data_IF_078995960150
#
_entry.id   IF_078995960150
#
_cell.length_a   1.000
_cell.length_b   1.000
_cell.length_c   1.000
_cell.angle_alpha   90.00
_cell.angle_beta   90.00
_cell.angle_gamma   90.00
#
_symmetry.space_group_name_H-M   'P 1'
#
loop_
_entity.id
_entity.type
_entity.pdbx_description
1 polymer ?
#
# COMPACT_ATOMS: atom_id res chain seq x y z
N UNK A 1 -7.14 -71.28 -90.24
CA UNK A 1 -6.19 -72.54 -89.43
C UNK A 1 -6.11 -71.94 -87.84
N UNK A 2 -6.53 -72.24 -86.78
CA UNK A 2 -6.37 -72.51 -85.81
C UNK A 2 -4.40 -73.06 -85.29
N UNK A 3 -4.12 -72.21 -84.55
CA UNK A 3 -2.77 -72.66 -83.07
C UNK A 3 -2.12 -71.36 -82.91
N UNK A 4 -2.67 -71.64 -81.28
CA UNK A 4 -1.80 -71.16 -80.18
C UNK A 4 -1.09 -71.97 -80.25
N UNK A 5 0.52 -71.81 -79.36
CA UNK A 5 0.65 -71.19 -77.95
C UNK A 5 1.74 -71.13 -77.23
N UNK A 6 1.42 -70.54 -76.21
CA UNK A 6 2.40 -70.30 -74.95
C UNK A 6 3.25 -69.04 -74.75
N UNK A 7 2.99 -67.99 -73.57
CA UNK A 7 3.88 -67.15 -72.99
C UNK A 7 5.90 -68.36 -72.75
N UNK A 8 6.79 -66.89 -72.84
CA UNK A 8 7.50 -66.77 -71.11
C UNK A 8 6.82 -65.30 -71.30
N UNK A 9 7.42 -65.50 -69.84
CA UNK A 9 7.63 -63.87 -68.97
C UNK A 9 8.87 -63.20 -69.20
N UNK A 10 9.61 -62.10 -69.32
CA UNK A 10 10.17 -61.03 -68.86
C UNK A 10 10.26 -59.62 -69.09
N UNK A 11 10.16 -59.35 -67.79
CA UNK A 11 10.45 -58.18 -67.38
C UNK A 11 10.31 -56.58 -68.65
N UNK A 12 10.19 -55.61 -68.24
CA UNK A 12 10.13 -54.08 -68.08
C UNK A 12 9.57 -53.52 -67.47
N UNK A 13 10.22 -52.83 -66.89
CA UNK A 13 9.29 -50.91 -66.94
C UNK A 13 7.96 -50.56 -66.40
N UNK A 14 7.13 -50.59 -65.18
CA UNK A 14 6.57 -49.88 -65.02
C UNK A 14 7.37 -48.79 -64.19
N UNK A 15 7.50 -47.64 -64.66
CA UNK A 15 7.66 -45.87 -63.92
C UNK A 15 6.39 -45.96 -63.08
N UNK A 16 6.33 -46.87 -61.59
CA UNK A 16 5.59 -46.23 -60.89
C UNK A 16 6.34 -45.12 -60.19
N UNK A 17 5.47 -44.41 -60.40
CA UNK A 17 6.38 -42.71 -59.62
C UNK A 17 6.25 -43.29 -58.30
N UNK A 18 7.49 -43.72 -57.59
CA UNK A 18 7.34 -43.67 -56.01
C UNK A 18 7.50 -41.83 -55.76
N UNK A 19 6.52 -41.10 -55.72
CA UNK A 19 6.32 -40.21 -54.46
C UNK A 19 6.80 -41.00 -52.97
N UNK A 20 7.75 -40.83 -53.01
CA UNK A 20 7.72 -40.68 -51.13
C UNK A 20 7.72 -40.08 -50.24
N UNK A 21 6.92 -40.56 -50.20
CA UNK A 21 6.11 -39.38 -48.99
C UNK A 21 6.99 -39.69 -47.81
N UNK A 22 8.14 -39.23 -47.68
CA UNK A 22 9.68 -38.60 -46.80
C UNK A 22 8.50 -38.08 -45.90
N UNK A 23 7.46 -38.58 -44.73
CA UNK A 23 7.20 -37.86 -43.68
C UNK A 23 8.86 -37.99 -42.85
N UNK A 24 9.41 -37.37 -43.25
CA UNK A 24 10.61 -36.81 -42.55
C UNK A 24 9.82 -36.28 -41.38
N UNK A 25 9.50 -36.78 -40.37
CA UNK A 25 8.95 -35.97 -39.01
C UNK A 25 10.10 -35.55 -38.77
N UNK A 26 9.92 -33.68 -38.73
CA UNK A 26 10.45 -32.94 -38.28
C UNK A 26 11.07 -33.23 -37.28
N UNK A 27 11.85 -33.74 -36.53
CA UNK A 27 12.52 -33.75 -35.48
C UNK A 27 12.51 -31.87 -34.67
N UNK A 28 10.98 -31.24 -34.62
CA UNK A 28 11.44 -29.99 -33.40
C UNK A 28 11.96 -30.51 -32.93
N UNK A 29 13.24 -29.17 -32.25
CA UNK A 29 14.27 -29.44 -31.33
C UNK A 29 13.21 -29.10 -30.22
N UNK A 30 13.07 -29.83 -29.46
CA UNK A 30 12.21 -30.09 -28.08
C UNK A 30 12.33 -28.57 -27.80
N UNK A 31 11.56 -27.31 -27.71
CA UNK A 31 11.76 -26.11 -27.12
C UNK A 31 12.22 -25.84 -25.83
N UNK A 32 11.89 -27.10 -24.98
CA UNK A 32 12.17 -26.68 -23.32
C UNK A 32 13.28 -27.70 -23.27
N UNK A 33 14.15 -28.10 -24.00
CA UNK A 33 15.18 -28.77 -23.31
C UNK A 33 16.40 -27.82 -23.60
N UNK A 34 16.47 -26.69 -23.45
CA UNK A 34 18.01 -25.69 -23.83
C UNK A 34 18.15 -25.27 -22.50
N UNK A 35 19.21 -25.35 -21.96
CA UNK A 35 19.69 -24.98 -21.05
C UNK A 35 20.25 -23.43 -21.17
N UNK A 36 19.47 -22.28 -20.20
CA UNK A 36 19.98 -21.21 -20.98
C UNK A 36 19.97 -20.51 -19.82
N UNK A 37 20.75 -19.17 -19.30
CA UNK A 37 20.60 -18.24 -18.15
C UNK A 37 19.47 -17.59 -18.52
N UNK A 38 18.77 -16.79 -17.85
CA UNK A 38 17.64 -16.15 -18.12
C UNK A 38 18.37 -14.58 -18.04
N UNK A 39 17.30 -14.38 -19.28
CA UNK A 39 17.92 -12.75 -19.62
C UNK A 39 18.67 -13.11 -21.28
N UNK A 40 19.58 -14.38 -21.28
CA UNK A 40 20.50 -14.38 -22.35
C UNK A 40 19.62 -14.55 -23.87
N UNK A 41 20.66 -13.83 -24.81
CA UNK A 41 20.45 -14.20 -25.88
C UNK A 41 21.16 -14.87 -26.82
N UNK A 42 20.43 -16.35 -27.23
CA UNK A 42 20.79 -17.37 -28.48
C UNK A 42 20.72 -16.62 -29.62
N UNK A 43 21.94 -15.98 -30.65
CA UNK A 43 21.66 -16.02 -32.40
C UNK A 43 22.34 -17.07 -32.85
N UNK A 44 21.17 -17.60 -33.72
CA UNK A 44 21.74 -18.61 -35.13
C UNK A 44 21.61 -18.01 -36.11
N UNK A 45 22.81 -18.63 -36.81
CA UNK A 45 22.66 -17.64 -38.55
C UNK A 45 23.12 -18.62 -39.29
N UNK A 46 22.68 -18.63 -40.70
CA UNK A 46 23.64 -19.28 -41.70
C UNK A 46 24.86 -19.48 -41.65
N UNK A 47 25.33 -18.35 -41.05
CA UNK A 47 27.12 -18.37 -41.63
C UNK A 47 27.94 -17.84 -39.98
N UNK A 48 27.32 -18.40 -38.88
CA UNK A 48 28.22 -18.07 -37.07
C UNK A 48 27.42 -19.24 -36.63
N UNK A 49 28.60 -19.81 -36.39
CA UNK A 49 28.53 -21.31 -34.97
C UNK A 49 28.03 -19.68 -34.04
N UNK A 50 26.92 -20.50 -32.75
CA UNK A 50 26.80 -20.30 -32.01
C UNK A 50 26.94 -19.31 -30.97
N UNK A 51 26.91 -17.84 -31.20
CA UNK A 51 27.59 -17.05 -30.07
C UNK A 51 26.31 -15.98 -29.36
N UNK A 52 26.77 -16.23 -27.98
CA UNK A 52 26.36 -15.60 -27.08
C UNK A 52 25.87 -13.95 -27.53
N UNK A 53 25.14 -13.21 -27.21
CA UNK A 53 24.94 -11.68 -27.49
C UNK A 53 24.35 -11.25 -26.16
N UNK A 54 24.91 -10.41 -26.06
CA UNK A 54 24.04 -8.82 -24.58
C UNK A 54 22.89 -8.45 -25.23
N UNK A 55 22.42 -8.06 -24.57
CA UNK A 55 20.84 -8.12 -24.59
C UNK A 55 20.89 -6.49 -25.05
N UNK A 56 21.89 -5.41 -24.82
CA UNK A 56 22.36 -4.42 -25.39
C UNK A 56 23.04 -4.00 -26.79
N UNK A 57 23.19 -5.31 -27.76
CA UNK A 57 23.51 -5.10 -29.30
C UNK A 57 22.45 -5.58 -30.05
N UNK A 58 21.32 -5.37 -29.70
CA UNK A 58 20.21 -5.95 -30.52
C UNK A 58 19.26 -4.71 -30.24
N UNK A 59 19.44 -3.65 -31.70
CA UNK A 59 18.15 -2.72 -31.60
C UNK A 59 16.76 -2.28 -31.72
N UNK A 60 16.41 -3.96 -31.18
CA UNK A 60 15.25 -4.13 -31.34
C UNK A 60 14.44 -4.22 -29.91
N UNK A 61 13.33 -3.64 -29.79
CA UNK A 61 12.09 -3.53 -28.55
C UNK A 61 11.56 -4.63 -28.34
N UNK A 62 11.98 -5.84 -27.48
CA UNK A 62 10.80 -6.65 -27.10
C UNK A 62 10.67 -6.72 -25.73
N UNK A 63 9.77 -6.51 -25.26
CA UNK A 63 9.46 -6.62 -23.45
C UNK A 63 8.24 -7.57 -22.87
N UNK A 64 8.30 -8.48 -22.56
CA UNK A 64 7.23 -9.28 -21.57
C UNK A 64 6.91 -8.51 -19.99
N UNK A 65 5.62 -8.38 -19.80
CA UNK A 65 5.46 -8.56 -18.45
C UNK A 65 4.53 -9.28 -17.41
N UNK A 66 4.71 -10.05 -16.40
CA UNK A 66 3.85 -10.54 -15.59
C UNK A 66 2.71 -9.82 -14.85
N UNK A 67 1.26 -9.36 -14.98
CA UNK A 67 0.73 -8.55 -14.00
C UNK A 67 0.49 -9.38 -13.02
N UNK A 68 0.00 -8.88 -11.71
CA UNK A 68 -0.45 -9.67 -10.86
C UNK A 68 -1.85 -10.09 -11.01
N UNK A 69 -2.28 -10.17 -11.97
CA UNK A 69 -3.36 -10.99 -13.06
C UNK A 69 -3.13 -11.94 -13.24
N UNK A 70 -1.97 -12.45 -13.17
CA UNK A 70 -1.49 -13.24 -13.87
C UNK A 70 -1.56 -13.31 -15.73
N UNK A 71 -1.56 -12.09 -16.11
CA UNK A 71 -1.46 -12.16 -17.24
C UNK A 71 -0.38 -11.67 -17.88
N UNK A 72 0.45 -12.64 -18.69
CA UNK A 72 1.77 -12.05 -19.55
C UNK A 72 1.31 -11.81 -20.55
N UNK A 73 1.91 -10.29 -20.85
CA UNK A 73 1.78 -9.78 -21.89
C UNK A 73 3.23 -9.68 -23.20
N UNK A 74 3.54 -9.67 -23.63
CA UNK A 74 4.77 -9.90 -24.32
C UNK A 74 4.51 -9.21 -25.13
N UNK A 75 5.35 -8.10 -25.97
CA UNK A 75 5.26 -7.40 -27.61
C UNK A 75 6.79 -6.98 -27.69
N UNK A 76 6.95 -6.84 -29.19
CA UNK A 76 7.67 -7.07 -29.94
C UNK A 76 7.49 -5.88 -30.72
N UNK A 77 8.57 -5.20 -31.56
CA UNK A 77 9.00 -4.21 -32.74
C UNK A 77 10.17 -4.27 -33.31
N UNK A 78 10.12 -5.05 -34.71
CA UNK A 78 11.22 -4.59 -35.80
C UNK A 78 11.15 -3.80 -37.00
N UNK A 79 11.27 -2.62 -36.52
CA UNK A 79 11.20 -1.23 -37.42
C UNK A 79 11.64 -1.29 -39.04
N UNK A 80 13.28 -1.76 -38.49
CA UNK A 80 14.48 -1.67 -39.01
C UNK A 80 14.22 -2.98 -40.30
N UNK A 81 13.80 -3.85 -39.79
CA UNK A 81 13.49 -5.53 -40.82
C UNK A 81 12.78 -4.83 -42.27
N UNK A 82 13.69 -5.28 -43.18
CA UNK A 82 13.20 -5.06 -44.75
C UNK A 82 11.91 -5.10 -44.64
N UNK A 83 11.41 -5.00 -45.81
CA UNK A 83 9.69 -5.02 -46.19
C UNK A 83 9.69 -6.51 -47.05
N UNK A 84 10.83 -7.35 -47.39
CA UNK A 84 10.62 -8.50 -48.11
C UNK A 84 11.03 -9.81 -47.30
N UNK A 85 11.17 -8.76 -46.04
CA UNK A 85 11.55 -10.27 -45.06
C UNK A 85 10.66 -10.79 -44.31
N UNK A 86 10.69 -12.34 -44.52
CA UNK A 86 9.85 -13.40 -43.49
C UNK A 86 10.17 -12.99 -42.15
N UNK A 87 8.75 -12.76 -41.50
CA UNK A 87 9.15 -12.85 -39.77
C UNK A 87 7.87 -13.43 -38.99
N UNK A 88 8.82 -14.70 -38.20
CA UNK A 88 7.36 -15.23 -37.49
C UNK A 88 8.35 -15.31 -36.04
N UNK A 89 7.25 -15.22 -34.80
CA UNK A 89 7.48 -14.95 -33.93
C UNK A 89 6.74 -16.30 -32.67
N UNK A 90 7.63 -17.07 -32.29
CA UNK A 90 7.07 -18.21 -31.56
C UNK A 90 7.09 -17.88 -29.83
N UNK A 91 6.08 -18.07 -29.11
CA UNK A 91 6.09 -17.81 -27.74
C UNK A 91 5.84 -19.23 -26.80
N UNK A 92 7.05 -19.53 -26.59
CA UNK A 92 6.68 -21.14 -25.56
C UNK A 92 6.49 -20.86 -24.09
N UNK A 93 6.03 -21.51 -23.52
CA UNK A 93 6.44 -21.56 -21.68
C UNK A 93 6.51 -23.03 -21.53
N UNK A 94 7.28 -22.84 -20.74
CA UNK A 94 8.33 -24.28 -20.24
C UNK A 94 8.11 -24.52 -18.59
N UNK A 95 7.50 -25.83 -18.27
CA UNK A 95 7.58 -25.67 -17.07
C UNK A 95 9.14 -26.38 -16.89
N UNK A 96 9.58 -26.74 -15.34
CA UNK A 96 10.93 -27.16 -14.74
C UNK A 96 11.15 -28.52 -15.22
N UNK A 97 9.31 -29.86 -15.60
CA UNK A 97 10.01 -30.95 -16.08
C UNK A 97 9.82 -31.11 -17.64
N UNK A 98 10.38 -29.23 -18.16
CA UNK A 98 10.48 -29.29 -19.97
C UNK A 98 9.27 -29.94 -20.47
N UNK A 99 8.03 -29.44 -19.73
CA UNK A 99 6.76 -29.83 -20.62
C UNK A 99 5.76 -28.37 -21.08
N UNK A 100 5.51 -28.40 -22.60
CA UNK A 100 5.28 -27.21 -23.00
C UNK A 100 3.94 -26.97 -22.12
N UNK A 101 3.09 -26.03 -21.73
CA UNK A 101 2.50 -25.68 -20.54
C UNK A 101 1.11 -25.18 -21.25
N UNK A 102 1.30 -24.28 -22.83
CA UNK A 102 0.50 -23.71 -23.48
C UNK A 102 0.94 -23.90 -24.66
N UNK A 103 -0.42 -23.93 -26.00
CA UNK A 103 -0.15 -24.21 -26.90
C UNK A 103 1.07 -23.04 -27.91
N UNK A 104 1.76 -23.15 -28.79
CA UNK A 104 2.83 -22.67 -29.01
C UNK A 104 1.89 -20.95 -29.76
N UNK A 105 1.98 -20.18 -29.40
CA UNK A 105 1.67 -18.74 -29.47
C UNK A 105 2.41 -18.49 -31.11
N UNK A 106 1.92 -17.85 -31.88
CA UNK A 106 2.54 -17.45 -33.06
C UNK A 106 2.00 -16.62 -33.76
N UNK A 107 2.79 -15.44 -34.51
CA UNK A 107 2.50 -14.30 -35.12
C UNK A 107 3.50 -14.23 -36.37
N UNK A 108 3.34 -13.20 -37.32
CA UNK A 108 3.44 -12.97 -38.12
C UNK A 108 4.02 -11.72 -38.84
N UNK A 109 3.41 -11.06 -37.62
CA UNK A 109 3.83 -9.41 -37.17
C UNK A 109 4.49 -9.19 -36.98
N UNK A 110 5.33 -7.79 -37.66
CA UNK A 110 6.31 -7.69 -37.46
C UNK A 110 6.84 -6.32 -35.72
N UNK A 111 5.58 -6.05 -36.53
CA UNK A 111 4.94 -5.07 -34.81
C UNK A 111 3.83 -5.82 -34.27
N UNK A 112 4.05 -6.19 -32.72
CA UNK A 112 2.76 -7.02 -32.56
C UNK A 112 2.74 -7.43 -30.81
N UNK A 113 1.80 -7.56 -30.28
CA UNK A 113 1.72 -8.15 -29.01
C UNK A 113 0.48 -9.31 -28.16
N UNK A 114 1.04 -10.26 -27.92
CA UNK A 114 0.61 -11.30 -27.36
C UNK A 114 0.58 -11.35 -25.90
N UNK A 115 -0.98 -11.68 -25.57
CA UNK A 115 -1.47 -11.86 -24.03
C UNK A 115 -2.09 -13.47 -23.49
N UNK A 116 -1.37 -13.55 -22.44
CA UNK A 116 -1.73 -14.72 -22.05
C UNK A 116 -2.33 -15.43 -20.61
N UNK A 117 -2.91 -15.79 -20.30
CA UNK A 117 -3.65 -15.91 -19.03
C UNK A 117 -2.39 -16.88 -18.44
N UNK A 118 -2.02 -17.06 -17.38
CA UNK A 118 -1.18 -18.23 -16.81
C UNK A 118 -1.95 -18.78 -15.54
N UNK A 119 -2.18 -20.27 -15.52
CA UNK A 119 -2.14 -20.54 -14.55
C UNK A 119 -1.49 -21.26 -13.65
N UNK A 120 -1.20 -20.38 -13.12
CA UNK A 120 0.59 -20.80 -12.06
C UNK A 120 0.16 -21.54 -10.90
N UNK A 121 1.22 -22.14 -10.57
CA UNK A 121 1.60 -22.95 -9.50
C UNK A 121 2.76 -23.64 -9.66
N UNK A 122 3.84 -23.84 -10.74
CA UNK A 122 5.43 -24.10 -10.96
C UNK A 122 6.31 -22.99 -11.34
N UNK A 123 7.47 -23.32 -11.31
CA UNK A 123 8.52 -22.27 -11.80
C UNK A 123 8.30 -22.33 -13.51
N UNK A 124 8.22 -21.12 -14.06
CA UNK A 124 8.14 -20.90 -15.56
C UNK A 124 8.95 -20.44 -16.32
N UNK A 125 9.73 -21.06 -17.36
CA UNK A 125 10.55 -20.50 -18.08
C UNK A 125 9.79 -19.88 -19.22
N UNK A 126 9.93 -18.29 -20.02
CA UNK A 126 9.62 -18.02 -21.35
C UNK A 126 10.38 -18.25 -21.93
N UNK A 127 10.54 -18.82 -23.14
CA UNK A 127 10.79 -19.20 -24.79
C UNK A 127 10.49 -18.41 -25.79
N UNK A 128 11.53 -17.36 -26.23
CA UNK A 128 11.00 -16.56 -27.42
C UNK A 128 11.60 -16.61 -28.19
N UNK A 129 10.89 -16.94 -29.63
CA UNK A 129 11.99 -17.22 -30.75
C UNK A 129 11.69 -16.85 -31.80
N UNK A 130 12.72 -15.64 -32.29
CA UNK A 130 12.20 -14.81 -33.63
C UNK A 130 12.61 -15.09 -34.58
N UNK A 131 12.25 -15.78 -35.32
CA UNK A 131 13.04 -16.46 -37.23
C UNK A 131 12.49 -15.49 -37.65
N UNK A 132 13.46 -14.56 -38.98
CA UNK A 132 13.46 -14.00 -39.34
C UNK A 132 14.52 -14.64 -40.83
N UNK A 133 13.68 -14.31 -41.80
CA UNK A 133 14.42 -14.38 -43.40
C UNK A 133 13.77 -13.77 -44.36
N UNK A 134 15.58 -14.01 -45.03
CA UNK A 134 15.83 -12.83 -46.01
C UNK A 134 16.63 -12.76 -46.73
N UNK A 135 16.57 -12.85 -48.03
CA UNK A 135 17.33 -13.02 -49.23
C UNK A 135 18.32 -14.38 -49.18
N UNK A 136 17.41 -15.50 -48.99
CA UNK A 136 17.93 -16.77 -48.51
C UNK A 136 18.83 -17.25 -46.99
N UNK A 137 19.19 -16.20 -46.33
CA UNK A 137 19.76 -16.19 -45.35
C UNK A 137 18.53 -16.03 -44.21
N UNK A 138 18.71 -16.80 -43.11
CA UNK A 138 17.87 -16.91 -42.11
C UNK A 138 18.68 -16.60 -40.68
N UNK A 139 18.03 -15.85 -40.02
CA UNK A 139 18.31 -15.32 -38.14
C UNK A 139 17.38 -16.10 -37.20
N UNK A 140 17.65 -16.52 -35.97
CA UNK A 140 16.97 -16.87 -35.18
C UNK A 140 17.26 -16.52 -34.58
N UNK A 141 16.58 -15.64 -33.07
CA UNK A 141 16.68 -14.88 -31.86
C UNK A 141 15.93 -15.81 -31.05
N UNK A 142 16.72 -16.34 -30.12
CA UNK A 142 16.01 -17.09 -28.80
C UNK A 142 16.63 -16.80 -27.40
N UNK A 143 15.49 -15.80 -26.53
CA UNK A 143 15.47 -15.45 -25.77
C UNK A 143 14.81 -16.19 -24.80
N UNK A 144 15.26 -16.06 -23.11
CA UNK A 144 15.25 -16.99 -22.49
C UNK A 144 14.76 -16.53 -20.95
N UNK A 145 13.60 -16.55 -20.85
CA UNK A 145 13.57 -15.74 -19.20
C UNK A 145 12.55 -16.81 -18.29
N UNK A 146 13.79 -16.72 -16.97
CA UNK A 146 12.36 -16.66 -15.78
C UNK A 146 11.52 -15.66 -15.73
N UNK A 147 10.34 -16.51 -15.41
CA UNK A 147 8.67 -15.75 -15.32
C UNK A 147 9.04 -14.72 -14.18
N UNK A 148 9.56 -14.86 -13.14
CA UNK A 148 9.78 -14.27 -11.77
C UNK A 148 9.85 -12.95 -12.01
N UNK A 149 11.11 -13.03 -12.64
CA UNK A 149 12.18 -11.95 -13.59
C UNK A 149 11.11 -10.81 -14.75
N UNK A 150 10.06 -11.26 -14.66
CA UNK A 150 9.03 -11.03 -16.14
C UNK A 150 7.90 -9.83 -14.81
N UNK A 151 8.11 -9.91 -13.27
CA UNK A 151 6.90 -9.63 -12.62
C UNK A 151 7.03 -8.13 -12.53
N UNK A 152 5.13 -7.74 -12.36
CA UNK A 152 4.96 -6.45 -11.90
C UNK A 152 4.58 -6.26 -11.08
N UNK A 153 5.29 -5.49 -10.25
CA UNK A 153 4.23 -5.69 -8.43
C UNK A 153 3.19 -4.82 -8.66
N UNK A 154 2.06 -5.34 -7.49
CA UNK A 154 1.03 -4.68 -7.37
C UNK A 154 1.65 -3.46 -6.66
N UNK A 155 0.29 -2.12 -6.77
CA UNK A 155 0.59 -1.18 -5.56
C UNK A 155 0.88 -1.59 -3.99
N UNK A 156 1.72 -1.20 -2.97
CA UNK A 156 2.09 -1.77 -1.73
C UNK A 156 0.68 -1.51 -0.91
N UNK A 157 0.55 -2.66 0.00
CA UNK A 157 -0.87 -2.90 0.71
C UNK A 157 -0.76 -2.13 1.83
N UNK A 158 -1.95 -1.92 2.83
CA UNK A 158 -2.28 -1.26 3.67
C UNK A 158 -1.86 -0.11 4.00
N UNK A 159 -1.84 0.63 3.19
CA UNK A 159 -1.13 2.14 2.97
C UNK A 159 -2.25 3.12 4.35
N UNK A 160 -1.50 3.29 4.83
CA UNK A 160 -2.55 4.19 5.95
C UNK A 160 -1.57 5.99 6.52
N UNK A 161 -2.30 6.65 6.19
CA UNK A 161 -1.64 8.17 6.40
C UNK A 161 -2.27 8.78 8.20
N UNK A 162 -1.94 9.56 8.66
CA UNK A 162 -2.45 10.05 9.92
C UNK A 162 -1.62 10.53 10.45
N UNK A 163 -2.00 12.30 11.19
CA UNK A 163 -1.69 13.35 11.63
C UNK A 163 -0.99 13.57 12.67
N UNK A 164 -0.06 13.45 13.71
CA UNK A 164 0.04 13.19 14.93
C UNK A 164 1.22 14.12 15.27
N UNK A 165 0.88 14.83 16.33
CA UNK A 165 1.96 15.77 16.78
C UNK A 165 2.13 17.44 16.04
N UNK A 166 1.39 17.65 14.38
CA UNK A 166 1.74 18.56 13.36
C UNK A 166 2.43 17.55 12.62
N UNK A 167 2.98 16.74 12.37
CA UNK A 167 3.25 15.48 11.42
C UNK A 167 2.47 14.86 10.57
N UNK A 168 2.70 14.58 9.60
CA UNK A 168 2.06 13.33 8.61
C UNK A 168 2.86 12.45 8.64
N UNK A 169 2.50 11.37 9.52
CA UNK A 169 3.22 9.60 9.36
C UNK A 169 2.07 8.98 8.33
N UNK A 170 2.66 8.23 7.19
CA UNK A 170 2.30 7.54 6.01
C UNK A 170 3.16 6.32 6.27
N UNK A 171 2.52 5.83 6.22
CA UNK A 171 3.11 4.01 6.65
C UNK A 171 2.30 2.61 5.50
N UNK A 172 3.39 1.98 4.84
CA UNK A 172 2.33 0.97 4.06
C UNK A 172 2.74 -0.49 4.22
N UNK A 173 2.32 -1.61 3.59
CA UNK A 173 2.76 -2.94 4.17
C UNK A 173 4.23 -3.49 2.75
N UNK A 174 4.76 -4.44 3.31
CA UNK A 174 5.74 -4.74 2.14
C UNK A 174 4.75 -5.50 0.87
N UNK A 175 5.27 -4.97 -0.26
CA UNK A 175 4.48 -5.67 -1.50
C UNK A 175 4.50 -7.35 -1.62
N UNK A 176 3.39 -7.75 -2.24
CA UNK A 176 3.40 -9.05 -2.55
C UNK A 176 4.76 -9.59 -3.56
N UNK A 177 5.56 -9.77 -3.86
CA UNK A 177 6.02 -10.82 -4.73
C UNK A 177 6.43 -12.56 -4.82
N UNK A 178 6.52 -12.95 -6.17
CA UNK A 178 6.29 -14.12 -6.21
C UNK A 178 7.66 -14.78 -5.69
N UNK A 179 8.58 -14.19 -6.05
CA UNK A 179 10.14 -14.29 -6.36
C UNK A 179 10.95 -14.02 -4.65
N UNK A 180 10.37 -12.49 -4.47
CA UNK A 180 11.73 -11.97 -3.36
C UNK A 180 10.78 -11.45 -2.55
N UNK A 181 11.15 -11.85 -0.90
CA UNK A 181 10.47 -11.57 0.27
C UNK A 181 11.39 -10.74 1.14
N UNK A 182 12.99 -10.48 0.69
CA UNK A 182 13.49 -9.29 0.88
C UNK A 182 12.88 -8.01 0.89
N UNK A 183 12.82 -7.44 2.39
CA UNK A 183 12.02 -5.67 1.89
C UNK A 183 13.21 -4.48 1.33
N UNK A 184 14.73 -5.27 1.52
CA UNK A 184 15.69 -4.46 0.41
C UNK A 184 15.76 -4.07 -0.83
N UNK A 185 14.93 -5.11 -1.59
CA UNK A 185 14.70 -5.84 -2.86
C UNK A 185 13.11 -4.47 -3.46
N UNK A 186 12.99 -3.82 -2.16
CA UNK A 186 11.82 -2.57 -2.93
C UNK A 186 11.83 -1.40 -2.75
N UNK A 187 11.78 -0.92 -3.81
CA UNK A 187 11.92 0.53 -3.48
C UNK A 187 10.28 1.45 -3.78
N UNK A 188 10.21 2.41 -3.66
CA UNK A 188 8.70 3.38 -3.85
C UNK A 188 9.10 4.70 -3.80
N UNK A 189 7.65 5.05 -4.65
CA UNK A 189 7.74 6.73 -5.10
C UNK A 189 6.42 6.98 -4.18
N UNK A 190 6.54 8.04 -3.38
CA UNK A 190 5.40 8.61 -2.33
C UNK A 190 4.99 9.84 -3.22
N UNK A 191 3.63 10.45 -3.56
CA UNK A 191 3.06 11.82 -4.89
C UNK A 191 1.94 11.91 -3.62
N UNK A 192 2.37 13.26 -3.27
CA UNK A 192 1.55 14.19 -1.97
C UNK A 192 0.89 15.56 -2.97
N UNK A 193 -0.22 15.65 -2.94
CA UNK A 193 -1.15 16.81 -3.94
C UNK A 193 -0.17 18.00 -3.79
N UNK A 194 0.47 18.57 -2.88
CA UNK A 194 0.90 19.92 -2.89
C UNK A 194 2.41 19.53 -3.23
N UNK A 195 3.04 18.83 -3.87
CA UNK A 195 4.55 18.07 -4.59
C UNK A 195 4.30 18.67 -5.79
N UNK A 196 5.27 19.19 -6.59
CA UNK A 196 5.43 18.46 -8.17
C UNK A 196 5.90 17.33 -8.78
N UNK A 197 6.72 17.04 -7.77
CA UNK A 197 7.56 15.80 -7.75
C UNK A 197 7.40 14.89 -6.56
N UNK A 198 7.35 13.21 -7.04
CA UNK A 198 7.07 12.12 -5.76
C UNK A 198 8.50 11.80 -5.19
N UNK A 199 8.39 11.75 -3.97
CA UNK A 199 9.46 11.54 -3.31
C UNK A 199 9.87 9.71 -3.48
N UNK A 200 10.86 9.51 -3.89
CA UNK A 200 11.74 8.58 -3.66
C UNK A 200 12.29 7.51 -2.39
N UNK A 201 11.59 6.59 -2.05
CA UNK A 201 12.08 5.95 -0.49
C UNK A 201 12.06 4.63 -0.46
N UNK A 202 12.80 3.86 0.28
CA UNK A 202 13.11 3.01 0.75
C UNK A 202 12.66 1.86 1.49
N UNK A 203 12.35 2.39 2.24
CA UNK A 203 11.46 2.39 4.10
C UNK A 203 9.76 2.10 3.63
N UNK A 204 9.41 1.46 4.76
CA UNK A 204 7.93 1.13 4.59
C UNK A 204 6.82 2.02 5.36
N UNK A 205 7.52 3.25 5.29
CA UNK A 205 7.07 4.48 6.62
C UNK A 205 7.86 6.06 5.95
N UNK A 206 7.45 6.79 6.17
CA UNK A 206 7.49 8.44 5.43
C UNK A 206 6.89 9.24 6.52
N UNK A 207 7.37 10.35 6.92
CA UNK A 207 6.95 11.63 7.56
C UNK A 207 7.10 12.56 7.10
N UNK A 208 6.18 12.89 6.96
CA UNK A 208 6.39 14.59 6.36
C UNK A 208 6.30 15.61 7.81
N UNK A 209 7.16 16.43 8.04
CA UNK A 209 7.10 17.24 9.04
C UNK A 209 6.17 18.79 8.64
N UNK A 210 5.47 18.92 10.20
CA UNK A 210 4.98 20.33 9.91
C UNK A 210 3.87 20.49 8.85
N UNK A 211 3.25 19.99 8.83
CA UNK A 211 1.65 19.83 7.64
C UNK A 211 1.16 20.81 8.44
N UNK A 212 0.30 21.78 7.45
CA UNK A 212 -0.82 22.54 7.70
C UNK A 212 -2.10 21.63 8.04
N UNK A 213 -2.33 21.41 9.61
CA UNK A 213 -3.94 20.95 10.32
C UNK A 213 -4.86 21.36 9.32
N UNK A 214 -5.27 22.55 9.08
CA UNK A 214 -6.15 23.41 8.19
C UNK A 214 -6.45 22.30 6.72
N UNK A 215 -5.80 22.03 6.36
CA UNK A 215 -5.79 21.46 4.78
C UNK A 215 -6.20 19.79 4.55
N UNK A 216 -6.27 19.16 3.80
CA UNK A 216 -6.53 17.63 3.08
C UNK A 216 -5.49 17.61 2.89
N UNK A 217 -5.34 16.34 3.34
CA UNK A 217 -3.33 15.84 2.91
C UNK A 217 -4.36 14.39 1.76
N UNK A 218 -3.41 14.13 0.98
CA UNK A 218 -3.60 13.31 0.06
C UNK A 218 -2.36 13.07 -0.11
N UNK A 219 -2.51 11.60 -0.12
CA UNK A 219 -1.36 10.74 -0.52
C UNK A 219 -1.60 9.42 -1.27
N UNK A 220 -0.49 9.01 -2.76
CA UNK A 220 -0.82 7.69 -3.60
C UNK A 220 0.87 7.40 -3.45
N UNK A 221 0.77 6.21 -3.28
CA UNK A 221 1.91 5.34 -3.40
C UNK A 221 2.63 4.20 -4.60
N UNK A 222 3.78 4.43 -5.43
CA UNK A 222 3.30 2.69 -6.26
C UNK A 222 5.16 2.72 -5.65
N UNK A 223 5.43 1.02 -6.38
CA UNK A 223 6.53 0.55 -5.83
C UNK A 223 7.30 -0.05 -7.20
N UNK A 224 8.17 -0.56 -7.22
CA UNK A 224 9.17 -1.56 -7.78
C UNK A 224 10.27 -2.04 -7.28
N UNK A 225 10.44 -3.32 -7.78
CA UNK A 225 11.97 -3.58 -7.59
C UNK A 225 12.97 -3.13 -7.67
N UNK A 226 13.93 -2.76 -6.98
CA UNK A 226 15.14 -2.17 -7.49
C UNK A 226 16.51 -3.09 -8.42
N UNK A 227 16.89 -2.56 -9.27
CA UNK A 227 17.37 -2.91 -10.12
C UNK A 227 18.70 -4.77 -9.58
N UNK A 228 19.10 -4.36 -8.64
CA UNK A 228 19.34 -5.26 -8.16
C UNK A 228 19.35 -6.38 -7.91
N UNK A 229 17.94 -6.24 -7.69
CA UNK A 229 17.36 -8.27 -7.59
C UNK A 229 16.43 -8.02 -8.69
N UNK A 230 15.99 -6.89 -9.53
CA UNK A 230 15.33 -7.26 -11.04
C UNK A 230 15.44 -6.22 -12.04
N UNK A 231 16.64 -6.90 -13.20
CA UNK A 231 16.64 -5.64 -14.02
C UNK A 231 15.54 -5.37 -14.86
N UNK A 232 15.61 -4.42 -15.17
CA UNK A 232 14.29 -3.05 -16.00
C UNK A 232 12.61 -3.18 -15.33
N UNK A 233 13.02 -3.45 -14.02
CA UNK A 233 11.63 -3.30 -13.28
C UNK A 233 11.00 -2.42 -13.15
N UNK A 234 9.25 -2.51 -13.71
CA UNK A 234 8.64 -1.66 -13.97
C UNK A 234 7.97 -1.42 -12.69
N UNK A 235 7.49 0.24 -12.74
CA UNK A 235 6.56 0.76 -11.46
C UNK A 235 5.53 0.75 -11.42
N UNK A 236 4.59 -0.22 -10.39
CA UNK A 236 3.71 -0.77 -9.95
C UNK A 236 2.25 0.59 -10.88
N UNK A 237 1.67 0.72 -10.82
CA UNK A 237 0.28 1.39 -10.61
C UNK A 237 0.11 2.12 -9.33
N UNK A 238 -0.40 3.49 -9.31
CA UNK A 238 -0.68 4.16 -8.23
C UNK A 238 -1.63 3.40 -7.25
N UNK A 239 -1.32 3.64 -5.87
CA UNK A 239 -2.16 3.27 -4.84
C UNK A 239 -3.63 3.83 -5.04
N UNK A 240 -4.92 3.69 -4.40
CA UNK A 240 -5.98 4.22 -4.30
C UNK A 240 -5.19 5.66 -3.02
N UNK A 241 -5.83 6.78 -3.49
CA UNK A 241 -5.55 7.80 -2.69
C UNK A 241 -5.85 7.67 -1.39
N UNK A 242 -5.09 8.02 -0.56
CA UNK A 242 -5.63 8.04 0.78
C UNK A 242 -5.88 9.12 1.32
N UNK A 243 -6.68 10.08 1.84
CA UNK A 243 -6.60 11.29 2.19
C UNK A 243 -7.05 11.36 3.81
N UNK A 244 -6.29 12.23 4.47
CA UNK A 244 -6.18 12.83 6.13
C UNK A 244 -6.99 13.85 5.97
N UNK A 245 -7.92 14.24 7.04
CA UNK A 245 -7.93 15.48 7.06
C UNK A 245 -7.95 15.64 8.49
N UNK A 246 -6.91 16.05 9.19
CA UNK A 246 -7.39 16.62 10.56
C UNK A 246 -8.77 17.00 10.92
N UNK A 247 -9.54 16.54 11.79
CA UNK A 247 -10.58 17.33 12.38
C UNK A 247 -9.72 18.95 13.46
N UNK A 248 -9.44 19.74 12.70
CA UNK A 248 -9.09 21.22 13.75
C UNK A 248 -10.68 21.13 14.90
N UNK A 249 -9.82 21.36 16.17
CA UNK A 249 -10.20 20.94 17.81
C UNK A 249 -11.83 20.84 17.72
N UNK A 250 -12.55 19.75 17.89
CA UNK A 250 -13.76 19.76 18.07
C UNK A 250 -13.20 20.47 19.76
N UNK A 251 -14.00 21.58 19.51
CA UNK A 251 -14.06 22.49 20.60
C UNK A 251 -15.08 21.52 21.59
N UNK A 252 -14.63 21.44 22.76
CA UNK A 252 -15.44 20.51 23.36
C UNK A 252 -16.62 21.36 23.61
N UNK A 253 -17.88 21.08 23.27
CA UNK A 253 -19.26 22.19 23.24
C UNK A 253 -19.27 22.65 24.69
N UNK A 254 -18.62 21.49 25.88
CA UNK A 254 -19.30 22.07 26.92
C UNK A 254 -17.88 22.61 27.69
N UNK A 255 -16.79 22.75 27.36
CA UNK A 255 -15.56 24.30 27.06
C UNK A 255 -16.64 25.30 26.68
N UNK A 256 -17.37 25.65 25.29
CA UNK A 256 -17.71 26.47 24.60
C UNK A 256 -18.88 26.87 25.70
N UNK A 257 -19.53 26.12 26.59
CA UNK A 257 -20.78 26.95 27.05
C UNK A 257 -20.00 27.02 28.54
N UNK A 258 -18.89 26.34 29.28
CA UNK A 258 -18.35 26.94 29.84
C UNK A 258 -18.05 28.35 30.16
N UNK A 259 -17.40 28.81 29.15
CA UNK A 259 -16.71 29.59 29.06
C UNK A 259 -17.96 31.00 28.30
N UNK A 260 -18.50 30.48 27.40
CA UNK A 260 -19.76 31.63 27.34
C UNK A 260 -21.06 32.04 28.01
N UNK A 261 -20.65 30.79 29.59
CA UNK A 261 -22.05 30.96 30.48
C UNK A 261 -20.97 31.39 31.40
N UNK A 262 -19.98 31.42 32.09
CA UNK A 262 -19.35 31.49 33.35
C UNK A 262 -18.65 33.27 32.93
N UNK A 263 -17.61 33.20 31.79
CA UNK A 263 -17.49 34.24 32.03
C UNK A 263 -18.65 35.81 31.64
N UNK A 264 -19.93 36.10 31.65
CA UNK A 264 -20.75 37.18 31.95
C UNK A 264 -21.03 36.98 33.73
N UNK A 265 -21.23 35.60 33.72
CA UNK A 265 -21.74 35.22 35.39
C UNK A 265 -20.99 35.45 36.40
N UNK A 266 -19.82 35.78 36.12
CA UNK A 266 -18.25 36.09 37.15
C UNK A 266 -18.27 37.62 36.64
N UNK A 267 -18.54 38.25 35.59
CA UNK A 267 -18.18 40.13 35.58
C UNK A 267 -19.80 40.65 35.94
N UNK A 268 -20.79 39.93 35.83
CA UNK A 268 -22.39 40.62 36.83
C UNK A 268 -21.84 40.02 38.29
N UNK A 269 -21.50 39.02 38.78
CA UNK A 269 -20.90 38.92 40.09
C UNK A 269 -19.86 39.61 40.60
N UNK A 270 -18.83 40.39 39.89
CA UNK A 270 -17.96 41.33 40.09
C UNK A 270 -18.44 42.61 40.53
N UNK A 271 -19.33 43.32 39.22
CA UNK A 271 -20.33 44.29 39.12
C UNK A 271 -21.18 44.21 40.06
N UNK A 272 -22.18 43.75 40.66
CA UNK A 272 -22.83 43.26 41.60
C UNK A 272 -22.15 43.71 43.23
N UNK A 273 -21.15 43.06 43.41
CA UNK A 273 -20.23 43.27 44.32
C UNK A 273 -19.41 44.95 44.67
N UNK A 274 -19.13 45.20 43.46
CA UNK A 274 -18.87 46.72 43.82
C UNK A 274 -19.50 47.80 43.76
N UNK A 275 -21.09 47.95 43.35
CA UNK A 275 -22.12 47.98 43.41
C UNK A 275 -22.56 48.41 44.88
N UNK A 276 -22.64 46.83 45.94
CA UNK A 276 -22.72 46.84 46.82
C UNK A 276 -22.15 47.87 47.82
N UNK A 277 -20.73 47.76 47.80
CA UNK A 277 -19.91 48.17 48.08
C UNK A 277 -19.67 49.54 48.32
N UNK A 278 -20.32 50.46 47.11
CA UNK A 278 -20.44 51.90 47.16
C UNK A 278 -21.84 52.05 47.39
N UNK A 279 -23.08 51.21 47.73
CA UNK A 279 -24.49 51.41 48.25
C UNK A 279 -23.97 51.28 49.81
N UNK A 280 -22.93 50.75 50.33
CA UNK A 280 -22.86 50.46 51.35
C UNK A 280 -22.51 51.70 52.44
N UNK A 281 -21.42 52.32 51.71
CA UNK A 281 -20.68 53.53 51.54
C UNK A 281 -21.22 55.07 51.94
N UNK A 282 -22.02 54.58 50.84
CA UNK A 282 -23.54 55.92 50.84
C UNK A 282 -24.49 55.92 52.21
N UNK A 283 -24.92 54.69 52.32
CA UNK A 283 -25.82 54.14 53.62
C UNK A 283 -25.35 54.25 54.99
N UNK A 284 -24.05 54.02 55.06
CA UNK A 284 -23.45 53.94 56.20
C UNK A 284 -22.58 54.47 55.98
N UNK A 285 -22.46 56.00 55.61
CA UNK A 285 -20.88 56.90 55.50
C UNK A 285 -20.24 56.68 56.95
N UNK A 286 -19.16 56.94 57.75
CA UNK A 286 -18.11 56.41 58.14
C UNK A 286 -18.67 57.24 59.97
N UNK A 287 -18.91 57.00 60.33
CA UNK A 287 -19.32 57.49 62.04
C UNK A 287 -18.57 59.34 62.18
N UNK A 288 -18.78 60.33 62.08
CA UNK A 288 -17.79 60.73 62.62
C UNK A 288 -17.45 60.97 63.76
N UNK A 289 -16.13 61.04 63.74
CA UNK A 289 -15.00 60.85 64.98
C UNK A 289 -15.38 61.98 65.83
N UNK A 290 -15.86 61.85 67.34
CA UNK A 290 -16.20 63.14 68.36
C UNK A 290 -14.89 63.88 68.57
N UNK A 291 -15.22 65.24 68.92
CA UNK A 291 -13.77 65.79 68.51
C UNK A 291 -12.96 65.70 69.87
N UNK A 292 -11.91 65.54 69.89
CA UNK A 292 -10.52 65.19 71.03
C UNK A 292 -10.93 65.65 72.52
N UNK A 293 -11.77 66.47 72.16
CA UNK A 293 -12.03 67.40 73.57
C UNK A 293 -13.14 66.75 74.44
N UNK A 294 -13.71 65.41 73.96
CA UNK A 294 -14.68 65.11 74.22
C UNK A 294 -14.26 63.53 75.05
N UNK A 295 -13.21 62.80 74.22
CA UNK A 295 -13.13 61.60 74.73
C UNK A 295 -12.75 61.54 76.26
N UNK A 296 -12.23 62.69 76.78
CA UNK A 296 -11.90 62.44 77.76
C UNK A 296 -12.63 62.25 78.83
N UNK A 297 -14.16 62.82 78.29
CA UNK A 297 -15.37 62.94 79.55
C UNK A 297 -15.85 60.88 78.96
N UNK A 298 -15.77 60.53 78.52
CA UNK A 298 -16.33 59.23 78.09
C UNK A 298 -15.47 57.76 78.75
N UNK A 299 -14.10 58.09 78.78
CA UNK A 299 -12.83 57.53 79.34
C UNK A 299 -13.23 57.53 81.18
N UNK A 300 -14.30 58.35 81.23
CA UNK A 300 -13.95 58.42 82.89
C UNK A 300 -15.24 57.79 83.23
N UNK A 301 -16.09 57.11 83.22
CA UNK A 301 -17.63 56.43 83.25
C UNK A 301 -17.39 55.07 83.57
N UNK A 302 -16.55 54.72 83.37
CA UNK A 302 -15.99 52.37 83.38
C UNK A 302 -15.94 52.29 85.04
N UNK A 303 -17.14 52.76 86.12
CA UNK A 303 -17.01 52.13 87.23
C UNK A 303 -18.35 52.09 87.43
N UNK A 304 -18.87 51.57 86.94
CA UNK A 304 -20.39 50.86 87.18
C UNK A 304 -20.49 49.41 87.11
N UNK A 305 -19.92 48.94 88.58
CA UNK A 305 -20.28 47.72 88.63
C UNK A 305 -21.21 47.00 88.83
N UNK A 306 -22.27 46.27 87.63
CA UNK A 306 -23.46 45.49 88.04
C UNK A 306 -23.20 44.45 87.27
N UNK A 307 -22.21 43.32 87.40
CA UNK A 307 -22.85 41.97 87.07
C UNK A 307 -21.58 40.89 87.65
N UNK A 308 -22.20 40.16 88.58
CA UNK A 308 -21.25 38.86 89.42
C UNK A 308 -22.33 37.93 89.10
N UNK A 309 -21.43 36.77 88.62
CA UNK A 309 -21.92 35.72 87.92
C UNK A 309 -22.53 34.75 88.82
N UNK A 310 -24.14 33.58 88.03
CA UNK A 310 -24.13 32.87 88.67
C UNK A 310 -23.74 31.80 88.58
N UNK A 311 -23.43 30.19 89.76
CA UNK A 311 -22.74 29.35 89.35
C UNK A 311 -23.27 28.40 88.25
N UNK A 312 -22.54 27.26 87.80
CA UNK A 312 -22.90 26.25 87.14
C UNK A 312 -23.34 25.03 87.93
N UNK A 313 -24.59 24.63 87.52
CA UNK A 313 -25.02 23.19 87.36
C UNK A 313 -24.84 22.54 86.63
N UNK A 314 -24.01 21.31 87.28
CA UNK A 314 -23.79 20.10 86.55
C UNK A 314 -25.07 19.41 87.07
N UNK A 315 -25.45 18.58 85.95
CA UNK A 315 -26.44 17.46 86.17
C UNK A 315 -25.65 16.10 85.82
N UNK A 316 -25.40 15.08 86.56
CA UNK A 316 -24.56 14.01 86.34
C UNK A 316 -25.90 12.92 85.85
N UNK A 317 -25.66 12.79 84.38
CA UNK A 317 -25.98 11.54 83.86
C UNK A 317 -26.49 10.13 84.49
N UNK A 318 -27.42 9.69 84.82
CA UNK A 318 -27.46 8.33 85.59
C UNK A 318 -28.35 7.80 84.59
N UNK A 319 -27.85 6.53 83.91
CA UNK A 319 -28.48 5.49 82.78
C UNK A 319 -29.16 4.61 83.36
N UNK A 320 -29.93 4.30 83.56
CA UNK A 320 -31.12 2.84 83.81
C UNK A 320 -30.70 2.07 83.04
N UNK A 321 -30.13 1.04 83.05
CA UNK A 321 -30.60 0.24 81.95
C UNK A 321 -31.82 -0.77 82.30
N UNK A 322 -32.56 -0.95 81.72
CA UNK A 322 -33.31 -1.60 81.76
C UNK A 322 -33.47 -3.15 80.79
N UNK A 323 -33.69 -4.51 81.69
CA UNK A 323 -33.56 -5.77 81.42
C UNK A 323 -34.70 -6.31 81.05
N UNK A 324 -35.44 -6.83 80.02
CA UNK A 324 -36.69 -7.61 79.37
C UNK A 324 -37.19 -8.35 80.25
N UNK A 325 -38.46 -8.31 80.47
CA UNK A 325 -39.24 -9.92 81.16
C UNK A 325 -40.21 -10.05 79.19
N UNK A 326 -40.14 -11.10 79.44
CA UNK A 326 -40.83 -12.10 78.51
C UNK A 326 -41.85 -12.53 79.34
N UNK A 327 -43.00 -12.06 78.89
CA UNK A 327 -44.33 -12.89 79.34
C UNK A 327 -45.72 -13.26 78.18
N UNK A 328 -45.33 -14.70 77.66
CA UNK A 328 -46.74 -15.32 77.40
C UNK A 328 -47.90 -15.24 77.83
N UNK A 329 -49.03 -14.91 76.90
CA UNK A 329 -50.24 -15.27 77.22
C UNK A 329 -51.21 -15.56 75.28
N UNK A 330 -51.40 -16.47 75.15
CA UNK A 330 -52.21 -17.39 74.33
C UNK A 330 -53.79 -17.37 75.43
N UNK A 331 -54.87 -17.81 74.44
CA UNK A 331 -55.52 -18.08 73.45
C UNK A 331 -56.35 -17.47 73.16
N UNK A 332 -57.43 -17.52 71.91
CA UNK A 332 -58.40 -18.12 71.14
C UNK A 332 -58.79 -18.39 69.47
#
# INVERSE_FOLDING_TARGET
MKLFPVHPILWSCFLFLCASRSETKANSPDVCQEEEDSGSITVHSCSVEEHYVEEEEVDENFHCRLYPTNILNCSWSFPTLHKDAQFFVNISICDDKRTVQAPNLSSEERVGSMSLILHVHEMLHLILRFNITLHDRWTVYTITYNIDMLEVLSPPPNISASVKDGDLVVTWGLPHSRADTNPECFEYQLAMADQERPKSLTNQSYTEPNVDPTCTHSVKIRTRKKNDCQEHSQWSDWSPIVTVQQSIYKLNTLVIISISLGIPMILLAVLLLVRQQRLYDVLFPPIPHPPPKYKYFLEKNDTFNLFHPAPSAEAAEEITQVEDMEQKRTPT
#
